data_IF_847707599317
#
_entry.id   IF_847707599317
#
_cell.length_a   1.000
_cell.length_b   1.000
_cell.length_c   1.000
_cell.angle_alpha   90.00
_cell.angle_beta   90.00
_cell.angle_gamma   90.00
#
_symmetry.space_group_name_H-M   'P 1'
#
loop_
_entity.id
_entity.type
_entity.pdbx_description
1 polymer ?
#
# COMPACT_ATOMS: atom_id res chain seq x y z
N UNK A 1 35.08 -15.96 -32.27
CA UNK A 1 34.24 -15.69 -33.66
C UNK A 1 32.09 -15.89 -33.83
N UNK A 2 32.31 -17.16 -34.09
CA UNK A 2 30.69 -17.61 -34.13
C UNK A 2 29.63 -17.80 -33.31
N UNK A 3 30.53 -18.43 -31.81
CA UNK A 3 29.96 -18.54 -30.64
C UNK A 3 29.90 -16.87 -29.51
N UNK A 4 30.93 -16.15 -30.17
CA UNK A 4 31.08 -14.98 -29.41
C UNK A 4 29.70 -14.10 -30.04
N UNK A 5 29.80 -14.00 -31.42
CA UNK A 5 28.19 -13.80 -32.20
C UNK A 5 27.31 -13.94 -31.96
N UNK A 6 26.95 -15.26 -30.92
CA UNK A 6 25.80 -15.42 -30.71
C UNK A 6 25.56 -15.26 -29.19
N UNK A 7 26.69 -14.90 -27.91
CA UNK A 7 26.41 -14.76 -27.28
C UNK A 7 26.33 -12.89 -27.04
N UNK A 8 26.58 -12.50 -28.07
CA UNK A 8 26.39 -10.79 -28.35
C UNK A 8 24.66 -10.77 -28.30
N UNK A 9 24.49 -11.73 -29.24
CA UNK A 9 23.12 -11.74 -29.65
C UNK A 9 21.72 -12.25 -28.87
N UNK A 10 22.33 -12.82 -27.91
CA UNK A 10 21.43 -13.61 -26.32
C UNK A 10 21.70 -11.95 -25.87
N UNK A 11 23.01 -11.48 -25.46
CA UNK A 11 22.92 -10.37 -24.82
C UNK A 11 21.97 -9.17 -25.25
N UNK A 12 21.84 -9.09 -26.18
CA UNK A 12 21.21 -7.96 -27.19
C UNK A 12 19.49 -8.30 -27.07
N UNK A 13 18.94 -9.33 -26.86
CA UNK A 13 17.96 -10.22 -26.69
C UNK A 13 17.27 -9.69 -25.42
N UNK A 14 18.29 -10.08 -24.46
CA UNK A 14 17.89 -9.84 -22.64
C UNK A 14 17.48 -8.75 -22.58
N UNK A 15 18.47 -7.88 -23.35
CA UNK A 15 18.22 -6.08 -22.63
C UNK A 15 16.63 -5.90 -23.30
N UNK A 16 16.47 -6.38 -24.72
CA UNK A 16 15.15 -5.71 -25.66
C UNK A 16 14.18 -6.54 -25.03
N UNK A 17 14.33 -7.18 -24.41
CA UNK A 17 13.14 -8.62 -23.67
C UNK A 17 12.61 -7.63 -22.45
N UNK A 18 13.87 -7.06 -21.90
CA UNK A 18 13.53 -6.12 -20.23
C UNK A 18 13.04 -5.02 -20.40
N UNK A 19 13.05 -4.68 -21.36
CA UNK A 19 13.01 -3.15 -21.64
C UNK A 19 11.46 -3.12 -22.38
N UNK A 20 11.52 -4.03 -23.24
CA UNK A 20 9.47 -3.95 -23.00
C UNK A 20 8.83 -4.44 -21.83
N UNK A 21 9.89 -5.59 -20.86
CA UNK A 21 8.60 -5.91 -19.93
C UNK A 21 8.50 -5.17 -19.03
N UNK A 22 9.42 -3.61 -18.74
CA UNK A 22 9.17 -2.88 -18.29
C UNK A 22 8.14 -1.49 -18.83
N UNK A 23 8.43 -1.70 -20.17
CA UNK A 23 7.44 -0.60 -20.92
C UNK A 23 5.76 -1.06 -20.47
N UNK A 24 5.47 -2.57 -20.86
CA UNK A 24 4.52 -3.49 -20.62
C UNK A 24 4.04 -3.10 -19.31
N UNK A 25 4.85 -3.28 -17.93
CA UNK A 25 4.84 -2.58 -16.96
C UNK A 25 3.48 -0.98 -16.37
N UNK A 26 4.86 -0.38 -17.30
CA UNK A 26 4.38 1.21 -17.21
C UNK A 26 2.58 1.53 -17.63
N UNK A 27 2.53 0.64 -18.71
CA UNK A 27 1.21 0.50 -19.53
C UNK A 27 0.33 0.10 -18.15
N UNK A 28 0.30 -0.48 -17.55
CA UNK A 28 -0.52 -0.79 -16.37
C UNK A 28 -0.81 -0.40 -15.05
N UNK A 29 0.40 0.32 -14.67
CA UNK A 29 -0.07 1.51 -13.41
C UNK A 29 -1.13 2.02 -13.28
N UNK A 30 -1.49 2.26 -12.38
CA UNK A 30 -2.35 2.81 -11.66
C UNK A 30 -2.05 3.82 -10.53
N UNK A 31 -3.16 4.50 -9.83
CA UNK A 31 -2.75 5.58 -8.87
C UNK A 31 -3.38 4.09 -7.63
N UNK A 32 -2.92 4.11 -6.62
CA UNK A 32 -3.01 3.76 -5.02
C UNK A 32 -4.32 3.97 -4.98
N UNK A 33 -4.77 5.29 -5.07
CA UNK A 33 -6.00 5.77 -4.23
C UNK A 33 -7.35 4.66 -3.94
N UNK A 34 -7.15 4.23 -5.44
CA UNK A 34 -8.48 3.15 -4.81
C UNK A 34 -8.76 1.98 -3.69
N UNK A 35 -7.57 2.11 -2.93
CA UNK A 35 -7.38 1.31 -1.88
C UNK A 35 -7.28 2.40 -0.96
N UNK A 36 -7.13 3.26 -0.90
CA UNK A 36 -7.45 4.56 0.42
C UNK A 36 -8.46 4.78 0.12
N UNK A 37 -9.54 4.98 -0.79
CA UNK A 37 -11.00 5.27 -0.65
C UNK A 37 -11.31 4.58 0.40
N UNK A 38 -11.57 3.53 0.63
CA UNK A 38 -12.13 2.28 1.52
C UNK A 38 -11.25 2.83 3.38
N UNK A 39 -10.17 3.24 3.12
CA UNK A 39 -10.16 3.33 4.74
C UNK A 39 -10.60 4.18 6.00
N UNK A 40 -11.04 5.53 4.85
CA UNK A 40 -12.34 6.67 5.79
C UNK A 40 -13.40 5.72 6.11
N UNK A 41 -14.00 5.38 5.46
CA UNK A 41 -15.05 4.51 6.28
C UNK A 41 -14.86 3.30 6.72
N UNK A 42 -13.77 2.09 7.07
CA UNK A 42 -13.38 1.32 7.61
C UNK A 42 -12.86 1.93 9.17
N UNK A 43 -12.38 2.78 9.05
CA UNK A 43 -11.58 3.52 10.20
C UNK A 43 -12.82 3.96 10.95
N UNK A 44 -13.75 4.83 10.53
CA UNK A 44 -15.31 5.67 11.22
C UNK A 44 -15.59 4.54 11.93
N UNK A 45 -16.24 3.26 11.50
CA UNK A 45 -16.98 2.78 11.35
C UNK A 45 -16.20 1.53 12.59
N UNK A 46 -15.10 1.19 12.71
CA UNK A 46 -14.23 0.60 13.89
C UNK A 46 -13.99 1.53 14.83
N UNK A 47 -13.63 2.54 14.67
CA UNK A 47 -13.47 3.71 15.53
C UNK A 47 -14.93 4.10 16.65
N UNK A 48 -16.12 3.52 15.99
CA UNK A 48 -17.16 3.62 16.41
C UNK A 48 -17.37 2.77 17.12
N UNK A 49 -17.25 1.54 16.51
CA UNK A 49 -17.49 -0.08 17.30
C UNK A 49 -17.06 -0.37 18.29
N UNK A 50 -15.52 0.52 18.46
CA UNK A 50 -14.60 0.09 19.72
C UNK A 50 -14.46 1.33 20.51
N UNK A 51 -14.96 2.38 20.11
CA UNK A 51 -14.81 3.24 21.36
C UNK A 51 -13.68 4.55 21.98
N UNK A 52 -13.08 4.01 20.21
CA UNK A 52 -11.41 3.98 20.12
C UNK A 52 -11.68 5.83 19.31
N UNK A 53 -10.90 7.02 19.67
CA UNK A 53 -11.23 7.89 18.71
C UNK A 53 -9.60 7.55 18.24
N UNK A 54 -10.19 8.04 16.73
CA UNK A 54 -9.12 7.75 15.16
C UNK A 54 -8.64 8.92 14.19
N UNK A 55 -7.94 9.48 14.60
CA UNK A 55 -7.64 10.07 13.05
C UNK A 55 -6.69 9.68 12.04
N UNK A 56 -7.68 9.38 10.79
CA UNK A 56 -6.95 8.72 9.92
C UNK A 56 -5.92 10.10 8.48
N UNK A 57 -4.78 9.33 8.50
CA UNK A 57 -3.95 10.31 7.70
C UNK A 57 -3.01 9.83 6.53
N UNK A 58 -3.77 10.06 5.42
CA UNK A 58 -3.09 8.81 3.83
C UNK A 58 -1.66 9.59 3.40
N UNK A 59 -1.14 9.53 2.64
CA UNK A 59 0.51 9.91 1.98
C UNK A 59 0.56 9.32 0.84
N UNK A 60 0.88 10.13 -0.42
CA UNK A 60 1.06 9.34 -1.38
C UNK A 60 -0.07 8.98 -2.52
N UNK A 61 -1.36 8.74 -1.93
CA UNK A 61 -2.56 8.20 -2.86
C UNK A 61 -2.71 8.24 -4.33
N UNK A 62 -1.02 9.46 -5.26
CA UNK A 62 -0.99 9.56 -6.06
C UNK A 62 -0.22 8.44 -6.85
N UNK A 63 0.85 7.57 -6.42
CA UNK A 63 1.65 6.61 -6.11
C UNK A 63 0.80 5.42 -6.95
N UNK A 64 1.82 5.96 -8.26
CA UNK A 64 1.21 4.57 -9.20
C UNK A 64 1.67 3.17 -9.02
N UNK A 65 1.15 2.14 -8.97
CA UNK A 65 1.39 0.88 -8.65
C UNK A 65 0.61 -0.42 -9.86
N UNK A 66 1.23 -1.35 -10.26
CA UNK A 66 0.51 -2.48 -10.87
C UNK A 66 -0.52 -2.87 -10.66
N UNK A 67 -2.03 -2.99 -11.42
CA UNK A 67 -3.24 -2.88 -11.04
C UNK A 67 -2.90 -4.68 -10.30
N UNK A 68 -2.01 -5.30 -10.91
CA UNK A 68 -1.97 -6.88 -9.70
C UNK A 68 -1.93 -7.03 -8.77
N UNK A 69 -0.68 -6.08 -8.46
CA UNK A 69 -0.37 -5.58 -6.89
C UNK A 69 -1.26 -5.15 -6.09
N UNK A 70 -1.93 -3.56 -6.73
CA UNK A 70 -3.09 -3.15 -6.28
C UNK A 70 -3.57 -4.12 -5.53
N UNK A 71 -4.24 -5.01 -6.33
CA UNK A 71 -5.50 -5.95 -5.83
C UNK A 71 -5.02 -6.97 -4.91
N UNK A 72 -3.78 -7.73 -4.79
CA UNK A 72 -2.99 -8.07 -4.01
C UNK A 72 -2.92 -7.60 -2.62
N UNK A 73 -2.23 -6.22 -2.39
CA UNK A 73 -2.21 -5.57 -1.50
C UNK A 73 -3.23 -4.85 -0.70
N UNK A 74 -4.26 -4.99 -1.29
CA UNK A 74 -5.85 -4.35 -0.34
C UNK A 74 -6.43 -4.99 0.52
N UNK A 75 -6.22 -6.12 0.60
CA UNK A 75 -6.91 -6.80 1.55
C UNK A 75 -5.50 -7.15 2.80
N UNK A 76 -4.54 -7.21 2.57
CA UNK A 76 -3.05 -7.13 3.79
C UNK A 76 -3.57 -5.65 4.21
N UNK A 77 -3.50 -4.30 3.34
CA UNK A 77 -3.27 -3.21 3.90
C UNK A 77 -4.81 -2.86 4.81
N UNK A 78 -6.06 -3.44 4.09
CA UNK A 78 -6.97 -3.38 5.54
C UNK A 78 -6.93 -4.16 6.78
N UNK A 79 -5.97 -5.31 6.56
CA UNK A 79 -6.02 -5.98 7.88
C UNK A 79 -5.17 -5.05 8.81
N UNK A 80 -4.21 -4.68 8.40
CA UNK A 80 -3.24 -3.76 9.08
C UNK A 80 -3.61 -2.53 9.51
N UNK A 81 -4.71 -1.58 8.92
CA UNK A 81 -5.42 -0.65 9.26
C UNK A 81 -5.97 -1.44 10.58
N UNK A 82 -6.85 -2.26 10.50
CA UNK A 82 -8.05 -3.11 11.31
C UNK A 82 -6.99 -3.40 12.23
N UNK A 83 -5.66 -4.24 12.43
CA UNK A 83 -5.06 -4.28 13.68
C UNK A 83 -4.60 -3.19 14.10
N UNK A 84 -4.13 -2.07 13.60
CA UNK A 84 -4.13 -1.03 14.46
C UNK A 84 -4.45 -0.50 15.05
N UNK A 85 -6.23 -0.66 14.97
CA UNK A 85 -7.17 -0.06 15.74
C UNK A 85 -7.28 -0.94 17.03
N UNK A 86 -7.82 -2.12 16.50
CA UNK A 86 -8.28 -3.42 16.98
C UNK A 86 -7.37 -3.22 18.54
N UNK A 87 -5.80 -3.63 18.42
CA UNK A 87 -4.47 -3.88 18.97
C UNK A 87 -3.38 -3.04 19.74
N UNK A 88 -3.83 -1.95 18.08
CA UNK A 88 -2.26 -0.79 18.43
C UNK A 88 -2.86 0.60 19.07
N UNK A 89 -3.94 0.72 19.02
CA UNK A 89 -4.31 1.83 19.65
C UNK A 89 -4.60 0.95 20.96
N UNK A 90 -4.14 2.27 22.01
CA UNK A 90 -5.13 2.33 23.33
C UNK A 90 -6.69 2.97 23.53
N UNK A 91 -7.20 3.11 24.49
CA UNK A 91 -8.44 3.34 24.87
C UNK A 91 -8.40 5.04 25.24
N UNK A 92 -9.50 6.01 24.86
CA UNK A 92 -8.93 7.23 24.90
C UNK A 92 -8.26 7.66 26.32
N UNK A 93 -9.15 6.84 27.59
CA UNK A 93 -8.60 7.38 28.67
C UNK A 93 -7.29 6.77 29.05
N UNK A 94 -6.80 5.54 28.84
CA UNK A 94 -5.52 4.79 28.94
C UNK A 94 -4.27 5.78 28.00
N UNK A 95 -4.87 6.44 27.28
CA UNK A 95 -4.15 7.70 26.04
C UNK A 95 -3.84 8.67 27.30
N UNK A 96 -5.40 9.64 27.63
CA UNK A 96 -5.62 10.30 28.80
C UNK A 96 -4.28 10.34 29.76
N UNK A 97 -4.46 9.05 30.59
CA UNK A 97 -3.60 9.03 31.89
C UNK A 97 -2.54 8.57 31.96
N UNK A 98 -1.96 8.00 29.92
CA UNK A 98 -0.40 8.14 29.86
C UNK A 98 0.14 9.21 29.08
N UNK A 99 -0.65 10.53 29.09
CA UNK A 99 -0.09 12.10 28.85
C UNK A 99 -0.41 12.51 27.33
N UNK A 100 -0.85 11.36 26.57
CA UNK A 100 -0.83 11.13 24.94
C UNK A 100 -2.27 11.98 24.25
N UNK A 101 -2.35 12.61 23.34
CA UNK A 101 -3.80 12.86 23.07
C UNK A 101 -4.46 11.74 22.94
N UNK A 102 -5.70 11.81 23.45
CA UNK A 102 -6.95 10.62 22.94
C UNK A 102 -7.32 10.51 21.95
N UNK A 103 -7.18 11.01 20.51
CA UNK A 103 -6.97 10.66 19.55
C UNK A 103 -6.04 9.99 19.03
N UNK A 104 -5.87 8.75 18.44
CA UNK A 104 -4.99 8.30 18.14
C UNK A 104 -4.70 8.57 16.48
N UNK A 105 -3.59 8.74 15.66
CA UNK A 105 -3.66 9.21 14.65
C UNK A 105 -2.93 7.69 14.04
N UNK A 106 -3.44 7.19 12.74
CA UNK A 106 -2.98 6.24 11.78
C UNK A 106 -2.71 6.05 10.58
#
# INVERSE_FOLDING_TARGET
>A
AQAEQLLTGLDLLERNTRDLQEAVIGVRMLPVDAVFRRFPRLVRDLSSRLGKHVRLRTIGEGTELDKGLIEKIADPLVHLVRNSIDHGLEMPDVRREAGKDETGTI
#
